data_IF_129774985888
#
_entry.id   IF_129774985888
#
_cell.length_a   1.000
_cell.length_b   1.000
_cell.length_c   1.000
_cell.angle_alpha   90.00
_cell.angle_beta   90.00
_cell.angle_gamma   90.00
#
_symmetry.space_group_name_H-M   'P 1'
#
loop_
_entity.id
_entity.type
_entity.pdbx_description
1 polymer ?
#
# COMPACT_ATOMS: atom_id res chain seq x y z
N UNK A 1 -18.98 2.11 4.79
CA UNK A 1 -18.26 1.60 3.58
C UNK A 1 -19.28 1.28 1.98
N UNK A 2 -18.69 2.70 1.65
CA UNK A 2 -19.78 3.14 0.11
C UNK A 2 -19.79 1.77 -1.04
N UNK A 3 -19.86 0.60 -0.48
CA UNK A 3 -20.00 -0.06 -1.74
C UNK A 3 -20.36 -0.36 -3.28
N UNK A 4 -21.25 0.86 -3.04
CA UNK A 4 -22.09 0.90 -4.47
C UNK A 4 -20.89 1.43 -5.57
N UNK A 5 -20.15 2.11 -4.86
CA UNK A 5 -18.73 2.84 -5.69
C UNK A 5 -18.59 1.66 -6.51
N UNK A 6 -17.76 0.41 -5.82
CA UNK A 6 -17.34 -0.59 -6.24
C UNK A 6 -18.53 -1.49 -7.33
N UNK A 7 -17.58 -2.19 -8.74
CA UNK A 7 -18.30 -2.43 -9.62
C UNK A 7 -18.80 -4.02 -9.48
N UNK A 8 -19.95 -4.78 -9.98
CA UNK A 8 -20.06 -6.05 -9.51
C UNK A 8 -19.50 -6.73 -9.91
N UNK A 9 -18.40 -6.48 -10.78
CA UNK A 9 -17.07 -7.36 -11.39
C UNK A 9 -15.98 -7.45 -10.66
N UNK A 10 -15.91 -6.43 -9.96
CA UNK A 10 -14.86 -6.11 -8.56
C UNK A 10 -15.16 -6.94 -7.72
N UNK A 11 -16.22 -6.87 -7.00
CA UNK A 11 -16.93 -7.73 -5.95
C UNK A 11 -16.71 -9.09 -6.29
N UNK A 12 -17.47 -9.73 -7.33
CA UNK A 12 -17.21 -10.76 -7.74
C UNK A 12 -15.14 -11.91 -7.92
N UNK A 13 -14.94 -10.46 -8.34
CA UNK A 13 -13.38 -11.01 -8.51
C UNK A 13 -12.51 -11.22 -7.39
N UNK A 14 -13.12 -10.41 -5.94
CA UNK A 14 -12.93 -10.71 -4.59
C UNK A 14 -13.35 -11.48 -4.02
N UNK A 15 -14.33 -11.87 -4.32
CA UNK A 15 -15.13 -12.93 -3.20
C UNK A 15 -14.86 -14.47 -2.58
N UNK A 16 -13.44 -14.81 -3.68
CA UNK A 16 -13.33 -15.86 -4.11
C UNK A 16 -11.73 -15.63 -3.18
N UNK A 17 -10.87 -14.56 -3.30
CA UNK A 17 -10.08 -14.26 -2.89
C UNK A 17 -9.51 -14.10 -1.58
N UNK A 18 -10.65 -13.45 -0.85
CA UNK A 18 -10.56 -12.84 0.68
C UNK A 18 -9.81 -14.27 1.60
N UNK A 19 -8.70 -13.82 2.10
CA UNK A 19 -7.91 -14.59 3.18
C UNK A 19 -6.65 -15.24 2.23
N UNK A 20 -6.28 -15.14 1.39
CA UNK A 20 -5.27 -15.62 0.35
C UNK A 20 -4.37 -14.59 0.25
N UNK A 21 -2.99 -15.47 0.13
CA UNK A 21 -1.56 -14.49 -0.19
C UNK A 21 -1.32 -13.88 -1.45
N UNK A 22 -1.78 -14.80 -2.56
CA UNK A 22 -1.83 -14.49 -4.19
C UNK A 22 -0.38 -14.86 -4.25
N UNK A 23 -0.34 -14.23 -5.97
CA UNK A 23 1.05 -14.64 -6.80
C UNK A 23 1.69 -13.21 -6.67
N UNK A 24 3.05 -13.08 -7.69
CA UNK A 24 3.97 -12.42 -7.50
C UNK A 24 4.62 -11.63 -5.97
N UNK A 25 5.16 -10.63 -6.05
CA UNK A 25 5.95 -10.60 -4.90
C UNK A 25 5.15 -10.75 -3.52
N UNK A 26 3.96 -11.40 -3.32
CA UNK A 26 3.51 -11.26 -2.21
C UNK A 26 3.52 -12.63 -1.64
N UNK A 27 4.08 -12.84 -0.16
CA UNK A 27 4.57 -13.52 0.74
C UNK A 27 3.88 -13.91 2.15
N UNK A 28 4.19 -15.08 2.67
CA UNK A 28 4.59 -14.78 3.84
C UNK A 28 5.66 -15.36 4.47
N UNK A 29 6.92 -14.67 5.70
CA UNK A 29 7.95 -15.54 5.78
C UNK A 29 7.83 -15.22 7.28
N UNK A 30 8.36 -16.62 8.07
CA UNK A 30 8.93 -16.62 9.07
C UNK A 30 10.19 -15.94 9.07
N UNK A 31 10.51 -15.15 9.58
CA UNK A 31 11.92 -14.47 10.07
C UNK A 31 12.64 -14.50 11.25
N UNK A 32 13.97 -14.33 11.10
CA UNK A 32 14.23 -13.69 12.51
C UNK A 32 14.81 -12.64 12.82
N UNK A 33 14.90 -12.28 14.00
CA UNK A 33 15.51 -10.60 13.83
C UNK A 33 16.89 -10.38 14.10
N UNK A 34 17.71 -10.76 13.43
CA UNK A 34 19.38 -10.81 13.26
C UNK A 34 19.73 -9.54 14.12
N UNK A 35 19.96 -8.64 13.45
CA UNK A 35 20.43 -7.32 14.16
C UNK A 35 19.40 -6.25 14.63
N UNK A 36 19.71 -5.26 15.76
CA UNK A 36 18.73 -4.68 16.36
C UNK A 36 19.90 -3.39 16.29
N UNK A 37 19.67 -1.79 15.18
CA UNK A 37 20.24 -0.96 15.89
C UNK A 37 20.17 0.50 16.27
N UNK A 38 18.81 -0.11 17.43
CA UNK A 38 18.29 1.00 18.28
C UNK A 38 17.23 -0.14 19.22
N UNK A 39 18.25 0.05 20.10
CA UNK A 39 17.32 -1.15 21.81
C UNK A 39 16.62 -0.25 22.57
N UNK A 40 16.18 0.58 22.79
CA UNK A 40 15.19 1.51 23.42
C UNK A 40 14.35 1.49 22.15
N UNK A 41 14.42 1.69 21.39
CA UNK A 41 12.91 1.82 20.02
C UNK A 41 12.62 0.30 19.57
N UNK A 42 13.48 -0.72 19.52
CA UNK A 42 13.33 -1.94 19.07
C UNK A 42 12.54 -2.47 20.66
N UNK A 43 12.84 -2.23 21.82
CA UNK A 43 11.80 -2.42 23.63
C UNK A 43 10.78 -2.08 22.94
N UNK A 44 10.72 -0.74 22.02
CA UNK A 44 9.07 -0.33 21.99
C UNK A 44 8.36 -0.87 21.15
N UNK A 45 8.84 -1.10 20.21
CA UNK A 45 8.78 -2.43 19.19
C UNK A 45 8.07 -3.79 19.73
N UNK A 46 8.71 -3.96 20.67
CA UNK A 46 8.26 -5.65 21.10
C UNK A 46 9.40 -6.37 20.72
N UNK A 47 10.18 -6.11 20.01
CA UNK A 47 11.58 -6.29 18.93
C UNK A 47 12.80 -6.88 20.00
N UNK A 48 13.35 -7.78 19.38
CA UNK A 48 14.51 -8.27 20.53
C UNK A 48 15.31 -8.98 19.49
N UNK A 49 16.82 -9.13 20.07
CA UNK A 49 17.55 -9.97 18.81
C UNK A 49 17.46 -11.66 19.22
N UNK A 50 17.07 -12.20 17.58
CA UNK A 50 17.37 -13.70 18.13
C UNK A 50 15.72 -14.09 18.42
N UNK A 51 14.93 -12.89 18.22
CA UNK A 51 12.95 -13.13 18.02
C UNK A 51 12.38 -13.55 16.58
N UNK A 52 11.75 -14.88 16.89
CA UNK A 52 10.97 -14.93 15.31
C UNK A 52 9.51 -14.19 14.96
N UNK A 53 9.42 -13.54 14.07
CA UNK A 53 8.83 -12.60 13.41
C UNK A 53 8.15 -13.52 12.03
N UNK A 54 6.68 -12.93 12.04
CA UNK A 54 6.04 -13.00 10.60
C UNK A 54 5.57 -12.21 10.04
N UNK A 55 5.87 -11.87 8.88
CA UNK A 55 5.70 -10.67 8.13
C UNK A 55 4.56 -11.47 6.71
N UNK A 56 3.76 -10.52 7.05
CA UNK A 56 3.03 -10.82 5.69
C UNK A 56 3.02 -9.59 4.69
N UNK A 57 3.02 -10.19 3.41
CA UNK A 57 2.69 -9.21 2.20
C UNK A 57 2.27 -9.40 1.16
N UNK A 58 1.03 -9.32 1.35
CA UNK A 58 0.21 -9.38 0.64
C UNK A 58 -1.67 -7.55 0.45
N UNK A 59 -1.79 -8.21 -0.29
CA UNK A 59 -2.55 -6.26 -0.72
C UNK A 59 -4.30 -6.43 -1.30
N UNK A 60 -4.64 -5.77 -1.77
CA UNK A 60 -6.09 -6.16 -1.88
C UNK A 60 -6.64 -7.17 -3.42
N UNK A 61 -5.43 -8.36 -3.23
CA UNK A 61 -6.00 -9.49 -3.94
C UNK A 61 -6.24 -9.73 -5.83
N UNK A 62 -5.67 -10.35 -6.64
CA UNK A 62 -6.12 -10.72 -7.66
C UNK A 62 -5.36 -10.72 -8.94
N UNK A 63 -5.58 -11.60 -10.22
CA UNK A 63 -4.89 -11.45 -11.52
C UNK A 63 -4.57 -10.46 -12.01
N UNK A 64 -3.62 -10.02 -12.29
CA UNK A 64 -3.17 -8.44 -13.02
C UNK A 64 -1.31 -8.59 -13.59
N UNK A 65 -0.82 -9.09 -13.22
CA UNK A 65 0.35 -9.35 -13.66
C UNK A 65 0.52 -9.51 -15.11
N UNK A 66 0.04 -9.85 -15.63
CA UNK A 66 0.02 -10.05 -17.18
C UNK A 66 0.05 -8.19 -17.92
N UNK A 67 -0.96 -7.77 -17.36
CA UNK A 67 -1.67 -6.01 -17.79
C UNK A 67 -0.55 -5.35 -17.87
N UNK A 68 0.31 -5.83 -16.47
CA UNK A 68 1.11 -4.42 -16.22
C UNK A 68 2.48 -4.74 -17.17
N UNK A 69 2.78 -6.10 -17.44
CA UNK A 69 3.90 -6.41 -18.22
C UNK A 69 3.52 -6.46 -19.91
N UNK A 70 2.44 -6.25 -20.03
CA UNK A 70 2.31 -6.50 -21.79
C UNK A 70 2.29 -4.69 -22.30
N UNK A 71 1.74 -3.83 -21.38
CA UNK A 71 2.18 -2.43 -21.38
C UNK A 71 3.59 -1.60 -21.05
N UNK A 72 4.08 -2.48 -20.12
CA UNK A 72 5.62 -2.25 -20.01
C UNK A 72 6.48 -2.08 -21.54
N UNK A 73 5.87 -3.23 -22.33
CA UNK A 73 6.62 -3.18 -23.49
C UNK A 73 6.04 -2.38 -25.03
N UNK A 74 4.67 -1.40 -24.73
CA UNK A 74 4.60 -0.61 -25.44
C UNK A 74 4.77 0.49 -25.28
N UNK A 75 4.79 0.92 -23.47
CA UNK A 75 5.56 2.01 -23.36
C UNK A 75 6.99 1.84 -23.69
N UNK A 76 8.00 0.95 -23.38
CA UNK A 76 9.00 0.94 -24.47
C UNK A 76 9.13 1.53 -25.11
N UNK A 77 8.15 0.94 -26.56
CA UNK A 77 8.01 1.29 -27.86
C UNK A 77 7.36 2.64 -28.28
N UNK A 78 6.96 3.53 -27.52
CA UNK A 78 6.62 4.54 -27.18
C UNK A 78 8.17 5.56 -27.51
N UNK A 79 8.48 5.47 -25.78
CA UNK A 79 9.61 6.14 -25.44
C UNK A 79 10.77 6.22 -27.09
N UNK A 80 11.32 4.96 -27.81
CA UNK A 80 11.85 5.41 -28.75
C UNK A 80 11.29 5.86 -30.37
N UNK A 81 9.84 6.41 -30.23
CA UNK A 81 8.73 7.16 -31.01
C UNK A 81 8.99 8.40 -30.97
N UNK A 82 9.03 9.10 -30.13
CA UNK A 82 8.65 10.39 -29.24
C UNK A 82 9.93 10.76 -29.04
N UNK A 83 11.38 10.33 -29.25
CA UNK A 83 12.87 11.07 -28.89
C UNK A 83 12.56 11.28 -27.07
N UNK A 84 11.91 10.57 -26.45
CA UNK A 84 11.54 11.27 -24.95
C UNK A 84 13.23 10.30 -23.63
N UNK A 85 13.87 11.11 -23.90
CA UNK A 85 14.99 10.86 -23.04
C UNK A 85 14.42 11.18 -21.48
N UNK A 86 14.67 9.70 -21.40
CA UNK A 86 14.44 9.79 -19.33
C UNK A 86 15.22 9.69 -18.52
N UNK A 87 15.81 10.64 -17.82
CA UNK A 87 16.33 10.52 -16.24
C UNK A 87 15.59 9.51 -15.34
N UNK A 88 15.59 8.28 -15.06
CA UNK A 88 14.97 7.52 -13.75
C UNK A 88 13.02 7.86 -13.82
N UNK A 89 12.28 6.98 -13.73
CA UNK A 89 11.02 7.42 -13.34
C UNK A 89 10.49 5.50 -13.03
N UNK A 90 9.86 5.48 -12.15
CA UNK A 90 9.76 3.83 -11.83
C UNK A 90 8.10 4.52 -11.52
N UNK A 91 7.39 3.91 -12.71
CA UNK A 91 6.00 4.06 -12.93
C UNK A 91 5.47 2.20 -12.82
N UNK A 92 5.32 1.79 -11.27
CA UNK A 92 4.74 0.03 -11.26
C UNK A 92 3.57 0.21 -10.52
N UNK A 93 2.55 -0.14 -11.21
CA UNK A 93 1.14 -0.14 -10.66
C UNK A 93 1.19 -1.51 -9.71
N UNK A 94 0.91 -1.21 -8.48
CA UNK A 94 1.39 -2.80 -7.92
C UNK A 94 -0.19 -2.94 -6.68
N UNK A 95 -0.98 -2.54 -7.99
CA UNK A 95 -2.55 -3.47 -6.55
C UNK A 95 -2.83 -4.59 -7.68
N UNK A 96 -3.14 -5.64 -7.21
CA UNK A 96 -3.81 -6.57 -7.56
C UNK A 96 -5.05 -7.20 -7.01
N UNK A 97 -6.16 -7.41 -8.40
CA UNK A 97 -7.39 -7.72 -8.16
C UNK A 97 -8.66 -7.12 -7.71
N UNK A 98 -9.01 -7.18 -6.78
CA UNK A 98 -9.67 -6.28 -5.91
C UNK A 98 -9.94 -5.03 -6.70
N UNK A 99 -8.63 -4.51 -5.76
CA UNK A 99 -8.43 -2.92 -5.60
C UNK A 99 -7.33 -2.63 -7.30
N UNK A 100 -7.03 -3.46 -8.24
CA UNK A 100 -6.87 -3.69 -9.43
C UNK A 100 -7.90 -3.14 -10.51
N UNK A 101 -9.09 -4.32 -10.35
CA UNK A 101 -10.19 -3.97 -11.19
C UNK A 101 -10.91 -2.51 -10.61
N UNK A 102 -10.76 -2.24 -9.16
CA UNK A 102 -11.48 -1.04 -9.14
C UNK A 102 -10.85 0.31 -9.95
N UNK A 103 -8.97 -0.01 -9.95
CA UNK A 103 -8.51 1.28 -10.86
C UNK A 103 -9.08 0.71 -12.46
N UNK A 104 -9.03 -0.15 -12.80
CA UNK A 104 -9.73 -0.54 -14.23
C UNK A 104 -10.37 -0.13 -14.67
N UNK A 105 -11.59 0.00 -13.93
CA UNK A 105 -13.12 0.59 -13.67
C UNK A 105 -12.74 2.00 -14.04
N UNK A 106 -12.47 2.71 -13.29
CA UNK A 106 -12.43 3.88 -12.80
C UNK A 106 -11.33 4.56 -13.87
N UNK A 107 -10.33 4.37 -14.40
CA UNK A 107 -9.55 4.35 -15.87
C UNK A 107 -10.50 4.92 -16.56
N UNK A 108 -11.84 3.97 -17.33
CA UNK A 108 -12.47 5.11 -18.37
C UNK A 108 -13.25 6.16 -17.87
N UNK A 109 -13.54 5.52 -16.39
CA UNK A 109 -14.41 7.13 -16.30
C UNK A 109 -13.62 8.37 -16.24
N UNK A 110 -12.33 8.30 -15.41
CA UNK A 110 -11.31 9.66 -15.26
C UNK A 110 -10.69 9.65 -16.62
N UNK A 111 -10.94 8.95 -17.83
CA UNK A 111 -10.26 9.76 -19.04
C UNK A 111 -11.29 10.67 -19.81
N UNK A 112 -12.44 10.29 -19.43
CA UNK A 112 -13.87 11.02 -19.74
C UNK A 112 -13.93 12.13 -18.88
N UNK A 113 -13.57 12.31 -17.40
CA UNK A 113 -13.61 13.19 -16.56
C UNK A 113 -12.33 13.92 -16.79
N UNK A 114 -11.04 13.86 -17.32
CA UNK A 114 -10.33 14.44 -18.02
C UNK A 114 -10.38 14.82 -19.10
N UNK A 115 -11.24 14.57 -20.25
CA UNK A 115 -11.67 15.65 -20.99
C UNK A 115 -12.84 16.36 -20.36
N UNK A 116 -13.79 15.77 -20.33
CA UNK A 116 -14.78 17.05 -19.13
C UNK A 116 -14.39 18.54 -18.00
N UNK A 117 -12.92 17.82 -17.96
CA UNK A 117 -12.50 19.44 -16.83
C UNK A 117 -11.38 19.90 -17.52
N UNK A 118 -11.00 19.59 -18.96
CA UNK A 118 -10.24 20.18 -19.88
C UNK A 118 -8.87 20.18 -19.13
N UNK A 119 -8.28 18.70 -18.29
CA UNK A 119 -7.18 18.43 -17.84
C UNK A 119 -6.09 18.21 -18.83
N UNK A 120 -5.12 18.78 -19.57
CA UNK A 120 -4.00 18.24 -19.99
C UNK A 120 -3.27 17.64 -19.31
N UNK A 121 -3.17 16.25 -20.05
CA UNK A 121 -2.24 14.97 -19.40
C UNK A 121 -0.89 15.20 -20.52
N UNK A 122 0.57 14.75 -19.66
CA UNK A 122 1.60 14.50 -20.74
C UNK A 122 1.69 12.83 -20.85
N UNK A 123 0.73 12.27 -20.17
CA UNK A 123 0.74 10.86 -20.57
C UNK A 123 -0.94 10.62 -19.95
N UNK A 124 -1.19 9.77 -21.18
CA UNK A 124 -3.06 9.05 -20.82
C UNK A 124 -3.09 8.19 -19.27
N UNK A 125 -1.80 7.41 -19.34
CA UNK A 125 -1.79 6.86 -18.01
C UNK A 125 -1.76 7.84 -16.72
N UNK A 126 -1.34 9.08 -16.50
CA UNK A 126 -1.51 9.78 -15.41
C UNK A 126 -3.31 10.20 -15.52
N UNK A 127 -4.21 9.14 -15.63
CA UNK A 127 -5.44 9.65 -15.77
C UNK A 127 -6.52 10.49 -14.02
N UNK A 128 -6.35 11.56 -13.94
CA UNK A 128 -7.08 12.13 -13.43
C UNK A 128 -8.38 12.99 -13.52
N UNK A 129 -8.70 13.54 -11.57
CA UNK A 129 -10.09 14.13 -11.96
C UNK A 129 -10.10 15.18 -11.07
N UNK A 130 -10.71 15.95 -10.50
CA UNK A 130 -10.62 16.96 -9.35
C UNK A 130 -11.37 16.02 -8.43
N UNK A 131 -10.59 16.58 -7.15
CA UNK A 131 -10.85 16.03 -5.64
C UNK A 131 -12.66 16.06 -5.42
N UNK A 132 -12.76 17.12 -5.38
CA UNK A 132 -14.18 17.49 -5.14
C UNK A 132 -15.17 17.09 -6.20
N UNK A 133 -14.60 16.83 -7.10
CA UNK A 133 -15.22 16.14 -8.63
C UNK A 133 -16.32 14.82 -8.24
N UNK A 134 -17.16 14.69 -8.63
CA UNK A 134 -18.53 13.22 -8.74
C UNK A 134 -17.28 12.24 -8.65
N UNK A 135 -16.48 12.36 -10.07
CA UNK A 135 -15.80 11.25 -10.05
C UNK A 135 -14.65 10.78 -9.86
N UNK A 136 -13.78 11.98 -8.56
CA UNK A 136 -12.97 11.61 -8.01
C UNK A 136 -13.41 11.20 -6.48
N UNK A 137 -14.81 11.91 -6.04
CA UNK A 137 -15.68 11.30 -4.84
C UNK A 137 -15.74 9.59 -4.69
N UNK A 138 -16.04 9.75 -5.77
CA UNK A 138 -16.67 8.19 -6.35
C UNK A 138 -15.54 7.17 -6.05
N UNK A 139 -14.13 7.63 -6.84
CA UNK A 139 -13.14 6.68 -6.86
C UNK A 139 -12.69 6.49 -5.85
N UNK A 140 -12.61 7.53 -4.22
CA UNK A 140 -11.91 7.45 -3.34
C UNK A 140 -12.93 6.92 -2.57
N UNK A 141 -14.03 6.57 -2.27
CA UNK A 141 -14.78 5.67 -1.69
C UNK A 141 -14.83 4.47 -2.11
N UNK A 142 -14.29 4.28 -3.40
CA UNK A 142 -14.04 2.40 -3.81
C UNK A 142 -12.76 2.19 -3.32
N UNK A 143 -11.88 3.11 -3.89
CA UNK A 143 -10.44 2.79 -2.95
C UNK A 143 -10.16 2.55 -1.48
N UNK A 144 -11.24 3.42 -0.91
CA UNK A 144 -11.25 3.24 0.32
C UNK A 144 -11.90 1.60 0.51
N UNK A 145 -12.99 0.94 -0.24
CA UNK A 145 -13.29 -0.70 -0.18
C UNK A 145 -12.21 -1.61 -0.42
N UNK A 146 -11.05 -0.86 -1.44
CA UNK A 146 -9.97 -1.37 -2.37
C UNK A 146 -9.21 -1.61 -0.21
N UNK A 147 -8.87 -0.63 0.22
CA UNK A 147 -8.30 -0.49 1.43
C UNK A 147 -8.45 -1.85 2.95
N UNK A 148 -9.87 -1.69 2.26
CA UNK A 148 -10.71 -2.59 4.06
C UNK A 148 -10.09 -3.64 3.52
N UNK A 149 -10.78 -3.75 2.34
CA UNK A 149 -10.81 -5.42 1.75
C UNK A 149 -9.31 -6.13 1.84
N UNK A 150 -7.93 -5.23 1.90
CA UNK A 150 -6.78 -5.80 1.88
C UNK A 150 -6.48 -5.50 3.54
N UNK A 151 -6.62 -4.98 4.52
CA UNK A 151 -6.77 -5.15 5.88
C UNK A 151 -7.59 -6.38 6.46
N UNK A 152 -9.05 -6.97 5.99
CA UNK A 152 -9.79 -7.71 6.14
C UNK A 152 -9.11 -9.26 5.46
N UNK A 153 -7.98 -9.19 4.73
CA UNK A 153 -7.44 -10.41 3.95
C UNK A 153 -6.08 -10.29 5.26
N UNK A 154 -5.57 -9.35 5.70
CA UNK A 154 -4.84 -9.57 6.37
C UNK A 154 -4.69 -9.97 7.50
N UNK A 155 -6.12 -9.94 8.15
CA UNK A 155 -6.70 -10.03 9.49
C UNK A 155 -7.16 -11.73 9.58
N UNK A 156 -7.35 -12.14 8.54
CA UNK A 156 -7.93 -13.34 8.34
C UNK A 156 -6.80 -14.62 8.45
N UNK A 157 -5.96 -14.31 7.03
CA UNK A 157 -4.23 -14.46 7.53
C UNK A 157 -3.80 -14.43 8.75
N UNK A 158 -3.54 -13.41 10.24
CA UNK A 158 -3.20 -13.89 11.14
C UNK A 158 -4.32 -14.60 11.68
N UNK A 159 -5.52 -14.46 11.89
CA UNK A 159 -5.63 -15.45 12.53
C UNK A 159 -5.79 -16.92 12.35
N UNK A 160 -5.36 -17.36 10.89
CA UNK A 160 -5.39 -18.81 10.47
C UNK A 160 -2.93 -19.20 10.34
N UNK A 161 -2.85 -18.03 11.07
CA UNK A 161 -1.42 -17.81 11.05
C UNK A 161 -1.39 -18.35 12.47
N UNK A 162 -1.96 -17.75 13.85
CA UNK A 162 -2.28 -18.16 15.27
C UNK A 162 -2.56 -19.68 15.00
N UNK A 163 -3.61 -19.95 14.69
CA UNK A 163 -4.10 -20.80 14.43
C UNK A 163 -3.50 -22.10 14.25
N UNK A 164 -2.62 -22.21 12.96
CA UNK A 164 -1.37 -23.09 12.84
C UNK A 164 -0.65 -23.37 13.50
N UNK A 165 -0.15 -22.49 14.48
CA UNK A 165 0.76 -22.51 15.34
C UNK A 165 0.26 -23.33 16.99
N UNK A 166 -1.16 -22.70 17.29
CA UNK A 166 -1.49 -23.31 18.17
C UNK A 166 -2.19 -25.01 17.78
N UNK A 167 -2.22 -25.21 16.67
CA UNK A 167 -2.56 -26.61 16.24
C UNK A 167 -1.16 -27.40 16.36
N UNK A 168 0.24 -26.75 15.87
CA UNK A 168 1.40 -27.08 16.08
C UNK A 168 1.95 -27.57 17.44
N UNK A 169 1.11 -26.95 18.28
CA UNK A 169 1.56 -26.72 20.11
C UNK A 169 2.46 -25.97 20.64
N UNK A 170 2.81 -24.90 19.49
CA UNK A 170 3.59 -23.96 20.08
C UNK A 170 2.39 -23.03 21.15
N UNK A 171 3.26 -22.67 22.32
CA UNK A 171 2.75 -21.74 23.38
C UNK A 171 3.57 -20.35 22.63
N UNK A 172 2.84 -19.37 21.46
CA UNK A 172 3.30 -18.29 21.55
C UNK A 172 2.21 -17.60 21.47
N UNK A 173 2.69 -16.33 21.84
CA UNK A 173 1.60 -15.13 21.50
C UNK A 173 2.43 -13.87 20.51
N UNK A 174 1.05 -14.14 19.67
CA UNK A 174 1.73 -13.67 17.94
C UNK A 174 1.36 -11.96 18.29
N UNK A 175 1.79 -11.17 18.38
CA UNK A 175 1.07 -9.63 18.60
C UNK A 175 1.40 -9.17 17.22
N UNK A 176 0.49 -8.16 17.23
CA UNK A 176 0.79 -7.59 15.64
C UNK A 176 1.57 -6.28 16.12
N UNK A 177 2.76 -5.92 15.09
CA UNK A 177 3.59 -5.37 15.79
C UNK A 177 3.39 -3.71 15.06
N UNK A 178 3.12 -4.12 13.69
CA UNK A 178 2.24 -2.91 12.79
C UNK A 178 1.63 -3.24 11.81
N UNK A 179 0.63 -2.98 10.88
CA UNK A 179 0.24 -2.92 9.83
C UNK A 179 -0.35 -1.93 8.89
N UNK A 180 0.68 -2.05 7.50
CA UNK A 180 0.68 -0.22 7.10
C UNK A 180 1.22 -0.83 5.38
N UNK A 181 0.04 -0.16 4.81
CA UNK A 181 0.03 0.07 2.94
C UNK A 181 0.77 1.11 2.68
N UNK A 182 1.33 0.28 1.49
CA UNK A 182 2.34 1.04 0.40
C UNK A 182 1.97 1.65 -0.57
N UNK A 183 0.67 1.15 -0.98
CA UNK A 183 -0.38 1.39 -2.37
C UNK A 183 -1.54 2.61 -1.58
N UNK A 184 -1.45 3.58 -1.54
CA UNK A 184 -2.96 4.43 -0.75
C UNK A 184 -2.78 5.63 -1.51
N UNK A 185 -3.85 6.77 -1.07
CA UNK A 185 -4.22 7.69 -1.59
C UNK A 185 -4.84 8.25 -0.30
N UNK A 186 -4.11 9.10 0.76
CA UNK A 186 -4.59 9.68 1.81
C UNK A 186 -5.05 11.12 2.22
N UNK A 187 -5.64 11.92 2.76
CA UNK A 187 -5.88 13.32 3.41
C UNK A 187 -5.38 13.36 4.19
N UNK A 188 -3.99 13.82 4.65
CA UNK A 188 -3.11 14.49 5.19
C UNK A 188 -3.05 15.89 5.56
N UNK A 189 -2.77 16.41 6.86
CA UNK A 189 -2.30 17.39 7.35
C UNK A 189 -0.57 17.66 6.88
N UNK A 190 -0.29 18.63 6.23
CA UNK A 190 1.19 19.34 5.62
C UNK A 190 1.64 20.50 6.05
N UNK A 191 2.49 20.75 5.92
CA UNK A 191 3.54 22.46 6.40
C UNK A 191 4.17 22.16 5.00
N UNK A 192 3.14 23.02 4.04
CA UNK A 192 4.03 23.24 2.87
C UNK A 192 4.44 25.15 2.74
N UNK A 193 5.19 25.29 2.48
CA UNK A 193 5.84 27.11 2.48
C UNK A 193 5.68 27.77 4.17
N UNK A 194 5.58 26.64 5.02
CA UNK A 194 5.26 27.27 6.27
C UNK A 194 3.81 27.39 6.85
N UNK A 195 2.61 26.59 5.67
CA UNK A 195 1.21 26.73 6.01
C UNK A 195 0.91 25.23 6.10
N UNK A 196 -0.21 24.92 7.23
CA UNK A 196 -0.76 23.99 7.38
C UNK A 196 -1.98 23.53 6.02
N UNK A 197 -1.57 22.87 5.17
CA UNK A 197 -2.30 22.39 4.16
C UNK A 197 -2.92 21.43 4.33
N UNK A 198 -4.33 20.65 4.23
CA UNK A 198 -4.94 19.63 3.78
C UNK A 198 -4.41 18.84 2.37
N UNK A 199 -3.79 17.93 2.49
CA UNK A 199 -2.86 17.46 1.11
C UNK A 199 -3.48 16.02 0.74
N UNK A 200 -3.92 15.61 -0.40
CA UNK A 200 -4.39 14.19 -1.07
C UNK A 200 -3.09 13.54 -0.99
N UNK A 201 -2.23 12.55 -0.32
CA UNK A 201 -0.75 12.37 -0.62
C UNK A 201 -1.37 11.07 -1.52
N UNK A 202 -0.60 10.80 -2.51
CA UNK A 202 -0.62 9.87 -3.05
C UNK A 202 0.96 8.72 -3.03
N UNK A 203 0.96 7.93 -2.55
CA UNK A 203 1.83 7.00 -2.17
C UNK A 203 1.83 5.35 -3.11
N UNK A 204 2.59 5.28 -3.71
CA UNK A 204 2.85 4.09 -4.48
C UNK A 204 3.88 3.24 -4.28
N UNK A 205 4.57 2.17 -3.99
CA UNK A 205 5.67 1.32 -3.60
C UNK A 205 6.14 2.42 -2.53
N UNK A 206 5.71 3.23 -1.67
CA UNK A 206 5.91 4.22 -0.52
C UNK A 206 4.89 4.19 0.85
N UNK A 207 6.11 3.94 2.12
CA UNK A 207 5.20 3.58 3.51
C UNK A 207 5.03 5.08 3.58
N UNK A 208 3.98 4.95 4.66
CA UNK A 208 3.85 6.59 5.49
C UNK A 208 4.99 6.51 6.50
N UNK A 209 5.64 7.17 6.74
CA UNK A 209 6.83 7.47 8.15
C UNK A 209 6.18 8.34 8.90
N UNK A 210 5.39 8.46 10.01
CA UNK A 210 4.95 10.16 11.04
C UNK A 210 6.24 9.86 11.71
N UNK A 211 6.65 11.04 11.93
CA UNK A 211 7.71 11.37 13.26
C UNK A 211 6.39 11.15 14.86
N UNK A 212 7.56 11.03 15.64
CA UNK A 212 6.68 10.55 17.00
C UNK A 212 6.14 12.25 17.37
N UNK A 213 5.06 12.07 18.02
CA UNK A 213 4.05 12.73 18.77
C UNK A 213 2.63 13.34 18.00
N UNK A 214 2.66 13.09 16.55
CA UNK A 214 1.50 12.44 15.83
C UNK A 214 0.43 11.66 16.57
N UNK A 215 -0.75 12.33 16.47
CA UNK A 215 -1.87 11.90 17.16
C UNK A 215 -2.98 10.72 16.06
N UNK A 216 -2.04 10.09 14.95
CA UNK A 216 -2.41 9.34 14.12
C UNK A 216 -1.48 8.10 14.59
N UNK A 217 -0.32 8.27 15.67
CA UNK A 217 0.29 7.28 15.78
C UNK A 217 -0.39 6.02 17.16
N UNK A 218 -0.24 4.99 17.39
CA UNK A 218 -0.55 4.18 18.06
C UNK A 218 -0.24 4.90 19.37
N UNK A 219 -0.57 4.92 20.65
CA UNK A 219 -0.34 5.94 22.03
C UNK A 219 0.77 4.80 22.10
N UNK A 220 1.32 3.34 21.94
CA UNK A 220 2.38 2.35 22.25
C UNK A 220 3.40 3.40 21.14
N UNK A 221 3.57 3.77 20.34
CA UNK A 221 4.50 3.84 19.56
C UNK A 221 4.29 5.56 19.54
N UNK A 222 3.46 6.43 19.67
CA UNK A 222 3.72 7.76 19.51
C UNK A 222 4.93 8.49 20.00
N UNK A 223 5.14 8.35 21.06
CA UNK A 223 6.73 9.13 21.95
C UNK A 223 7.94 8.37 20.78
N UNK A 224 7.72 7.30 20.12
CA UNK A 224 9.22 7.16 19.38
C UNK A 224 8.84 7.31 17.97
N UNK A 225 7.80 7.65 17.05
CA UNK A 225 8.27 7.35 16.13
C UNK A 225 7.02 5.93 15.39
N UNK A 226 6.10 6.12 14.28
CA UNK A 226 5.50 5.61 13.10
C UNK A 226 6.92 4.18 13.34
N UNK A 227 6.08 2.99 13.24
CA UNK A 227 6.61 1.96 12.80
C UNK A 227 6.41 1.87 11.28
N UNK A 228 7.73 1.55 10.32
CA UNK A 228 7.92 1.56 9.11
C UNK A 228 8.11 -0.01 8.81
N UNK A 229 7.78 -0.92 7.84
CA UNK A 229 8.29 -2.10 7.81
C UNK A 229 8.36 -2.28 5.78
N UNK A 230 9.86 -2.23 5.95
CA UNK A 230 10.13 -2.33 4.58
C UNK A 230 10.39 -3.87 3.86
N UNK A 231 9.96 -4.38 3.90
CA UNK A 231 9.65 -5.58 2.95
C UNK A 231 10.99 -5.80 1.73
N UNK A 232 12.13 -6.86 1.96
CA UNK A 232 12.75 -7.23 1.43
C UNK A 232 11.89 -8.07 -0.51
N UNK A 233 12.85 -8.80 -0.81
CA UNK A 233 12.49 -9.78 -1.92
C UNK A 233 11.95 -10.95 -0.56
N UNK A 234 11.22 -12.02 -1.51
CA UNK A 234 11.27 -13.07 -1.28
C UNK A 234 12.37 -13.72 -0.57
N UNK A 235 12.65 -14.26 1.01
CA UNK A 235 14.37 -14.61 1.11
C UNK A 235 15.30 -13.87 1.49
N UNK A 236 15.22 -12.65 1.23
CA UNK A 236 15.92 -11.46 1.30
C UNK A 236 15.72 -10.79 3.20
N UNK A 237 16.40 -9.91 3.26
CA UNK A 237 16.52 -9.04 4.46
C UNK A 237 15.30 -7.98 4.58
N UNK A 238 14.92 -8.09 5.70
CA UNK A 238 13.57 -6.94 5.55
C UNK A 238 14.00 -6.18 7.01
N UNK A 239 13.35 -5.17 6.80
CA UNK A 239 13.50 -4.09 7.89
C UNK A 239 12.69 -3.59 8.67
N UNK A 240 12.43 -3.21 9.92
CA UNK A 240 11.61 -2.12 10.61
C UNK A 240 12.66 -0.78 11.10
N UNK A 241 11.93 0.25 10.50
CA UNK A 241 12.62 1.38 10.21
C UNK A 241 11.15 2.53 11.77
N UNK A 242 11.39 3.92 11.60
CA UNK A 242 10.46 4.44 12.33
C UNK A 242 11.02 5.59 11.67
N UNK A 243 9.53 6.52 11.93
CA UNK A 243 9.30 7.67 10.97
C UNK A 243 10.06 8.99 11.99
N UNK A 244 10.31 9.85 11.16
CA UNK A 244 11.19 10.52 11.71
C UNK A 244 10.81 12.00 11.18
N UNK A 245 11.47 13.15 11.70
CA UNK A 245 10.99 14.43 11.27
C UNK A 245 11.68 15.08 10.09
N UNK A 246 12.76 14.61 9.76
CA UNK A 246 13.61 14.73 8.76
C UNK A 246 13.19 13.51 7.09
N UNK A 247 11.79 13.36 7.33
CA UNK A 247 10.99 12.54 6.21
C UNK A 247 10.67 14.01 5.35
N UNK A 248 11.27 14.36 4.52
CA UNK A 248 10.99 15.73 3.71
C UNK A 248 9.72 15.71 3.71
N UNK A 249 8.88 17.00 3.99
CA UNK A 249 7.83 17.21 3.18
C UNK A 249 7.76 17.15 1.92
N UNK A 250 6.65 16.15 1.10
CA UNK A 250 6.79 16.04 -0.09
C UNK A 250 5.93 17.46 -0.71
#
# INVERSE_FOLDING_TARGET
>A
MDTDKVSQRAKMRGRDQLGTLGSGNHFLEIQKVEEIYNEGIAKKFGLFKGQITVMIHCGSRGYGHQICDDYIKILLSATKKYGINLPDWMVHCGSRGYGHQICDDYIKILLSATKKYGINLPDWELVCAPLNSKEGNDYIKAMHCGVNYAFCNREMITAWIRETFENLKFNIDLKLVYDVCHNIAKFEKHKVDGEEKLLCVHRKGATRAFAAGRSEIPESYRNVGQPVIVPGSMGTSSYVLVGTEKSPPL
#
